data_IF_942647904485
#
_entry.id   IF_942647904485
#
_cell.length_a   1.000
_cell.length_b   1.000
_cell.length_c   1.000
_cell.angle_alpha   90.00
_cell.angle_beta   90.00
_cell.angle_gamma   90.00
#
_symmetry.space_group_name_H-M   'P 1'
#
loop_
_entity.id
_entity.type
_entity.pdbx_description
1 polymer ?
#
# COMPACT_ATOMS: atom_id res chain seq x y z
N UNK A 1 22.43 -23.42 2.90
CA UNK A 1 20.90 -23.55 4.00
C UNK A 1 20.87 -22.01 4.61
N UNK A 2 20.25 -20.96 3.77
CA UNK A 2 19.77 -19.70 3.87
C UNK A 2 18.53 -19.36 3.12
N UNK A 3 17.45 -19.71 4.02
CA UNK A 3 16.48 -19.65 2.55
C UNK A 3 14.83 -18.92 3.17
N UNK A 4 14.50 -18.65 4.42
CA UNK A 4 13.71 -17.82 4.67
C UNK A 4 13.92 -17.16 6.07
N UNK A 5 14.60 -17.36 6.72
CA UNK A 5 15.33 -16.00 7.85
C UNK A 5 15.96 -14.99 7.12
N UNK A 6 16.06 -14.35 6.59
CA UNK A 6 16.46 -13.23 5.88
C UNK A 6 15.44 -12.54 5.43
N UNK A 7 14.57 -13.43 4.59
CA UNK A 7 13.48 -12.75 3.99
C UNK A 7 12.61 -12.21 4.96
N UNK A 8 12.33 -12.99 6.08
CA UNK A 8 11.39 -12.61 7.70
C UNK A 8 12.33 -11.16 8.10
N UNK A 9 13.91 -11.53 7.99
CA UNK A 9 14.32 -10.11 9.03
C UNK A 9 14.08 -8.93 7.91
N UNK A 10 13.83 -8.80 6.98
CA UNK A 10 13.56 -7.83 5.43
C UNK A 10 12.40 -7.45 5.53
N UNK A 11 11.62 -8.26 5.73
CA UNK A 11 9.87 -8.10 5.82
C UNK A 11 9.63 -7.13 7.12
N UNK A 12 10.39 -7.64 8.38
CA UNK A 12 10.00 -6.99 9.82
C UNK A 12 11.21 -5.61 9.66
N UNK A 13 12.38 -5.63 9.00
CA UNK A 13 12.79 -4.21 8.59
C UNK A 13 12.10 -3.33 7.95
N UNK A 14 11.28 -3.49 7.24
CA UNK A 14 10.48 -2.80 6.26
C UNK A 14 9.43 -2.49 7.55
N UNK A 15 9.00 -3.20 7.70
CA UNK A 15 7.92 -2.58 8.98
C UNK A 15 8.34 -1.47 9.83
N UNK A 16 9.28 -2.12 10.76
CA UNK A 16 9.93 -1.18 11.45
C UNK A 16 10.00 0.61 10.97
N UNK A 17 10.85 0.23 9.72
CA UNK A 17 11.11 1.64 9.03
C UNK A 17 9.61 2.46 8.92
N UNK A 18 8.34 2.03 8.54
CA UNK A 18 7.60 2.56 8.02
C UNK A 18 7.03 3.07 9.34
N UNK A 19 6.87 2.32 10.84
CA UNK A 19 6.53 2.66 11.81
C UNK A 19 7.60 3.98 12.16
N UNK A 20 8.72 4.06 12.12
CA UNK A 20 9.87 4.58 12.59
C UNK A 20 9.55 6.13 11.65
N UNK A 21 8.90 6.05 10.53
CA UNK A 21 9.06 7.45 9.77
C UNK A 21 7.09 7.75 10.01
N UNK A 22 6.61 7.29 10.90
CA UNK A 22 5.14 7.52 11.15
C UNK A 22 3.90 7.46 9.93
N UNK A 23 4.42 6.31 8.73
CA UNK A 23 3.78 5.75 7.78
C UNK A 23 2.50 5.33 8.14
N UNK A 24 1.12 5.68 7.78
CA UNK A 24 0.37 4.81 7.95
C UNK A 24 0.04 3.53 6.54
N UNK A 25 -0.49 2.20 6.76
CA UNK A 25 -0.53 1.87 5.67
C UNK A 25 -1.23 1.58 4.70
N UNK A 26 -2.56 2.57 5.11
CA UNK A 26 -2.99 3.90 3.77
C UNK A 26 -2.15 4.49 2.71
N UNK A 27 -1.67 4.86 3.33
CA UNK A 27 -0.61 6.18 2.87
C UNK A 27 0.27 5.34 2.02
N UNK A 28 0.85 3.98 2.26
CA UNK A 28 1.69 3.55 1.37
C UNK A 28 1.15 2.80 0.29
N UNK A 29 0.10 1.97 0.21
CA UNK A 29 -0.60 1.62 -0.36
C UNK A 29 -1.34 2.68 -1.45
N UNK A 30 -1.83 3.50 -0.89
CA UNK A 30 -1.94 4.99 -2.18
C UNK A 30 -0.81 5.45 -2.96
N UNK A 31 0.49 5.42 -1.99
CA UNK A 31 1.68 5.70 -2.79
C UNK A 31 2.36 5.17 -3.88
N UNK A 32 1.84 3.75 -3.45
CA UNK A 32 2.05 2.53 -4.23
C UNK A 32 1.00 1.91 -5.36
N UNK A 33 0.05 2.01 -4.91
CA UNK A 33 -1.49 1.91 -5.39
C UNK A 33 -1.62 0.04 -5.93
N UNK A 34 -1.43 -0.12 -4.42
CA UNK A 34 -1.58 -1.15 -4.29
C UNK A 34 -2.53 -1.91 -3.09
N UNK A 35 -3.16 -2.87 -2.69
CA UNK A 35 -4.02 -3.11 -1.99
C UNK A 35 -3.26 -3.04 -0.45
N UNK A 36 -4.08 -2.73 0.46
CA UNK A 36 -3.77 -2.60 1.85
C UNK A 36 -3.15 -3.58 2.13
N UNK A 37 -4.19 -5.05 2.18
CA UNK A 37 -3.49 -6.06 2.41
C UNK A 37 -2.40 -6.19 1.47
N UNK A 38 -1.74 -6.32 0.87
CA UNK A 38 -0.61 -6.76 0.50
C UNK A 38 0.54 -5.83 0.76
N UNK A 39 0.28 -4.80 1.26
CA UNK A 39 1.32 -4.16 2.08
C UNK A 39 1.46 -4.90 3.70
N UNK A 40 0.66 -5.38 4.09
CA UNK A 40 0.47 -6.31 5.10
C UNK A 40 1.41 -7.60 5.14
N UNK A 41 0.49 -8.45 3.94
CA UNK A 41 1.15 -9.35 4.06
C UNK A 41 2.61 -8.95 3.06
N UNK A 42 3.53 -8.50 2.88
CA UNK A 42 4.62 -8.06 2.29
C UNK A 42 5.64 -7.95 4.29
N UNK A 43 5.18 -7.25 4.94
CA UNK A 43 5.52 -6.92 6.35
C UNK A 43 5.35 -8.67 7.02
N UNK A 44 4.83 -9.64 6.69
CA UNK A 44 4.29 -11.04 7.12
C UNK A 44 4.99 -11.94 6.66
N UNK A 45 5.79 -11.38 5.56
CA UNK A 45 6.48 -12.50 4.52
C UNK A 45 5.80 -13.38 4.08
N UNK A 46 4.04 -12.90 3.67
CA UNK A 46 3.37 -13.62 3.14
C UNK A 46 3.03 -14.16 1.67
N UNK A 47 3.94 -14.51 0.90
CA UNK A 47 4.17 -14.94 -0.47
C UNK A 47 2.91 -14.71 -1.18
N UNK A 48 2.50 -16.40 -0.72
CA UNK A 48 1.16 -16.77 -1.06
C UNK A 48 -0.38 -16.15 -1.14
N UNK A 49 0.08 -14.82 -0.18
CA UNK A 49 -1.33 -13.83 -0.86
C UNK A 49 -1.43 -13.21 -1.95
N UNK A 50 -0.02 -13.12 -2.60
CA UNK A 50 0.02 -12.90 -3.62
C UNK A 50 -0.73 -13.76 -5.24
N UNK A 51 -1.11 -13.29 -6.27
CA UNK A 51 -1.08 -13.61 -7.69
C UNK A 51 -0.63 -14.83 -8.27
N UNK A 52 0.63 -14.19 -8.16
CA UNK A 52 1.86 -14.91 -8.05
C UNK A 52 3.31 -14.12 -7.37
N UNK A 53 4.77 -14.99 -7.60
CA UNK A 53 5.78 -14.50 -6.75
C UNK A 53 6.15 -13.26 -7.91
N UNK A 54 6.10 -13.11 -8.98
CA UNK A 54 6.54 -11.96 -9.23
C UNK A 54 5.63 -10.37 -8.83
N UNK A 55 4.68 -10.59 -8.78
CA UNK A 55 3.71 -9.48 -7.47
C UNK A 55 4.25 -9.11 -6.72
N UNK A 56 4.55 -10.18 -5.53
CA UNK A 56 5.37 -10.25 -4.13
C UNK A 56 6.33 -9.77 -4.90
N UNK A 57 7.61 -9.65 -5.26
CA UNK A 57 8.91 -9.59 -5.73
C UNK A 57 8.51 -8.00 -6.05
N UNK A 58 7.81 -7.75 -7.20
CA UNK A 58 7.79 -6.17 -7.96
C UNK A 58 7.19 -5.38 -6.75
N UNK A 59 5.87 -5.28 -5.52
CA UNK A 59 5.46 -4.79 -4.65
C UNK A 59 6.66 -4.26 -3.70
N UNK A 60 7.36 -5.86 -3.29
CA UNK A 60 8.40 -5.67 -2.08
C UNK A 60 9.64 -4.36 -2.55
N UNK A 61 9.85 -4.60 -3.81
CA UNK A 61 10.74 -3.82 -4.34
C UNK A 61 10.44 -1.96 -4.50
N UNK A 62 9.30 -2.20 -5.35
CA UNK A 62 8.89 -0.87 -4.83
C UNK A 62 8.56 -0.57 -3.40
N UNK A 63 7.92 -1.13 -2.63
CA UNK A 63 8.32 -0.71 -1.41
C UNK A 63 9.21 -0.61 -0.41
N UNK A 64 10.51 -1.23 -0.44
CA UNK A 64 11.50 -0.55 -0.21
C UNK A 64 12.41 0.28 -1.15
N UNK A 65 12.02 0.84 -2.25
CA UNK A 65 12.39 1.99 -2.63
C UNK A 65 11.62 3.32 -1.90
N UNK A 66 10.14 2.81 -2.07
CA UNK A 66 9.55 3.81 -1.01
C UNK A 66 9.75 4.29 0.16
N UNK A 67 10.73 3.54 0.61
CA UNK A 67 11.17 3.77 2.44
C UNK A 67 13.03 4.02 2.13
N UNK A 68 13.17 3.90 0.91
CA UNK A 68 14.45 4.37 0.90
C UNK A 68 15.86 3.27 1.33
N UNK A 69 15.40 2.10 1.43
CA UNK A 69 16.05 0.77 2.08
C UNK A 69 16.44 0.15 0.51
N UNK A 70 17.93 0.37 0.51
CA UNK A 70 18.75 -0.16 -0.25
C UNK A 70 19.31 -1.86 -0.24
N UNK A 71 18.86 -2.71 0.97
CA UNK A 71 19.49 -3.58 0.84
C UNK A 71 19.01 -5.00 -0.30
N UNK A 72 18.18 -4.63 -1.00
CA UNK A 72 17.55 -5.40 -1.67
C UNK A 72 18.38 -6.32 -2.29
N UNK A 73 20.05 -5.98 -3.01
CA UNK A 73 20.61 -6.42 -3.43
C UNK A 73 21.59 -7.94 -2.68
N UNK A 74 21.41 -8.26 -1.16
CA UNK A 74 21.47 -9.54 -0.65
C UNK A 74 20.20 -10.37 -0.59
N UNK A 75 18.90 -10.01 -1.27
CA UNK A 75 18.19 -10.96 -1.39
C UNK A 75 18.26 -11.13 -2.68
N UNK A 76 18.96 -10.68 -3.70
CA UNK A 76 18.66 -11.18 -5.75
C UNK A 76 18.84 -12.64 -5.75
N UNK A 77 19.18 -13.15 -4.97
CA UNK A 77 19.28 -14.77 -5.44
C UNK A 77 17.73 -15.67 -5.24
N UNK A 78 17.22 -14.56 -4.00
CA UNK A 78 15.78 -15.38 -3.73
C UNK A 78 14.71 -14.56 -4.51
N UNK A 79 14.98 -13.19 -4.90
CA UNK A 79 13.82 -12.54 -5.51
C UNK A 79 13.95 -12.87 -6.85
N UNK A 80 15.01 -13.81 -7.36
CA UNK A 80 14.38 -14.23 -9.16
C UNK A 80 13.42 -14.52 -9.21
N UNK A 81 12.26 -13.93 -10.09
CA UNK A 81 11.04 -14.62 -11.07
C UNK A 81 11.35 -16.14 -11.35
N UNK A 82 11.01 -17.03 -10.58
CA UNK A 82 11.13 -18.64 -11.21
C UNK A 82 9.95 -18.10 -12.32
N UNK A 83 10.76 -18.69 -13.58
CA UNK A 83 9.79 -18.59 -15.01
C UNK A 83 8.62 -19.92 -15.07
N UNK A 84 7.86 -19.69 -14.13
CA UNK A 84 6.33 -19.93 -13.93
C UNK A 84 5.48 -19.35 -15.30
N UNK A 85 5.38 -19.72 -15.67
CA UNK A 85 4.62 -19.47 -16.78
C UNK A 85 3.21 -18.37 -16.67
N UNK A 86 3.75 -17.16 -16.95
CA UNK A 86 3.03 -16.15 -16.27
C UNK A 86 1.46 -15.94 -17.22
N UNK A 87 0.51 -16.27 -16.86
CA UNK A 87 -0.40 -16.45 -16.81
C UNK A 87 -1.29 -15.10 -15.82
N UNK A 88 -0.47 -13.68 -16.32
CA UNK A 88 -1.34 -12.51 -15.41
C UNK A 88 -2.24 -12.66 -16.02
N UNK A 89 -2.98 -12.51 -14.90
CA UNK A 89 -4.47 -12.55 -14.66
C UNK A 89 -4.35 -11.22 -13.93
N UNK A 90 -5.23 -10.42 -15.32
CA UNK A 90 -5.29 -8.64 -15.12
C UNK A 90 -5.23 -8.24 -13.92
N UNK A 91 -4.36 -7.56 -13.75
CA UNK A 91 -4.44 -6.80 -12.30
C UNK A 91 -5.64 -5.88 -11.96
N UNK A 92 -6.45 -6.47 -11.08
CA UNK A 92 -7.84 -6.46 -10.56
C UNK A 92 -7.77 -4.67 -10.36
N UNK A 93 -7.94 -4.58 -11.36
CA UNK A 93 -8.12 -2.67 -11.35
C UNK A 93 -8.92 -2.07 -10.11
N UNK A 94 -8.25 -1.12 -9.06
CA UNK A 94 -8.25 -0.99 -7.68
C UNK A 94 -9.89 -0.13 -7.85
N UNK A 95 -10.57 -1.03 -7.25
CA UNK A 95 -12.28 -0.58 -7.54
C UNK A 95 -12.14 0.50 -6.65
N UNK A 96 -12.63 1.90 -7.17
CA UNK A 96 -12.91 2.79 -6.96
C UNK A 96 -13.64 2.83 -5.34
N UNK A 97 -13.66 1.96 -4.77
CA UNK A 97 -14.69 1.87 -3.94
C UNK A 97 -13.91 2.33 -2.55
N UNK A 98 -12.44 2.23 -2.55
CA UNK A 98 -11.41 2.71 -1.72
C UNK A 98 -11.16 4.03 -1.97
N UNK A 99 -11.48 4.84 -2.84
CA UNK A 99 -10.97 5.79 -2.85
C UNK A 99 -11.67 7.16 -3.20
N UNK A 100 -13.25 6.64 -2.85
CA UNK A 100 -14.11 7.45 -1.96
C UNK A 100 -14.00 8.82 -1.46
N UNK A 101 -13.92 9.95 -1.69
CA UNK A 101 -14.26 10.76 -0.41
C UNK A 101 -15.15 10.43 0.44
N UNK A 102 -15.01 10.37 1.66
CA UNK A 102 -15.93 10.09 2.81
C UNK A 102 -17.14 11.31 2.87
N UNK A 103 -18.48 10.77 2.56
CA UNK A 103 -19.31 11.34 2.40
C UNK A 103 -19.40 12.56 4.02
N UNK A 104 -18.88 12.28 4.74
CA UNK A 104 -18.22 13.75 5.70
C UNK A 104 -18.08 15.21 5.06
N UNK A 105 -17.47 14.91 4.18
CA UNK A 105 -16.95 16.44 2.82
C UNK A 105 -18.20 16.96 2.50
N UNK A 106 -18.98 15.85 1.85
CA UNK A 106 -19.95 16.70 1.33
C UNK A 106 -21.01 17.12 1.88
N UNK A 107 -20.90 16.58 3.41
CA UNK A 107 -22.07 16.46 4.01
C UNK A 107 -21.63 18.53 4.60
N UNK A 108 -20.44 18.83 5.00
CA UNK A 108 -19.70 19.87 5.14
C UNK A 108 -20.10 20.77 4.67
N UNK A 109 -19.66 20.53 2.96
CA UNK A 109 -20.00 21.90 2.10
C UNK A 109 -21.32 22.03 2.23
N UNK A 110 -22.25 21.22 2.25
CA UNK A 110 -24.13 21.31 2.46
C UNK A 110 -24.21 22.18 3.69
N UNK A 111 -23.77 22.09 4.58
CA UNK A 111 -24.16 22.60 5.95
C UNK A 111 -23.24 23.86 6.04
N UNK A 112 -22.32 23.85 5.27
CA UNK A 112 -21.60 25.63 5.33
C UNK A 112 -22.09 26.51 3.87
N UNK A 113 -22.62 26.35 3.25
CA UNK A 113 -24.02 26.29 1.95
C UNK A 113 -25.05 26.95 2.61
N UNK A 114 -25.48 26.45 3.82
CA UNK A 114 -27.09 26.31 4.51
C UNK A 114 -26.72 27.53 5.36
N UNK A 115 -25.63 27.61 6.14
CA UNK A 115 -24.98 28.16 6.95
C UNK A 115 -24.73 29.56 6.29
N UNK A 116 -24.54 30.25 4.99
CA UNK A 116 -23.95 31.02 4.86
C UNK A 116 -25.73 31.85 4.30
N UNK A 117 -26.13 31.32 3.80
CA UNK A 117 -27.72 31.39 3.58
C UNK A 117 -29.01 32.16 4.94
N UNK A 118 -28.43 31.25 5.75
CA UNK A 118 -28.65 31.94 6.91
C UNK A 118 -27.91 33.01 7.72
N UNK A 119 -26.98 33.36 7.56
CA UNK A 119 -26.92 34.85 7.88
C UNK A 119 -27.15 35.56 7.12
N UNK A 120 -26.87 35.25 5.91
CA UNK A 120 -27.35 36.88 4.76
C UNK A 120 -28.86 37.19 4.94
N UNK A 121 -29.71 36.32 5.51
CA UNK A 121 -31.29 36.31 5.45
C UNK A 121 -31.35 36.83 7.16
N UNK A 122 -30.37 36.69 8.23
CA UNK A 122 -30.64 37.19 9.39
C UNK A 122 -30.13 38.94 9.39
N UNK A 123 -29.25 39.32 8.52
CA UNK A 123 -28.60 40.36 8.64
C UNK A 123 -29.49 41.42 7.60
N UNK A 124 -30.54 41.32 7.27
CA UNK A 124 -31.42 41.79 6.00
C UNK A 124 -32.71 41.62 6.35
#
# INVERSE_FOLDING_TARGET
MFEKNELAKFCEELRLKRIEMNISYQEIANKLKIKISYIKAIEQGEINKFPSHAYFIGYFKSYSQLLKINNLLELKEYLQPVNENLKLKPQEVISTEYLAPSYSTLFISIILSIFIFFISYFIF
#
